data_IF_645799566015
#
_entry.id   IF_645799566015
#
_cell.length_a   1.000
_cell.length_b   1.000
_cell.length_c   1.000
_cell.angle_alpha   90.00
_cell.angle_beta   90.00
_cell.angle_gamma   90.00
#
_symmetry.space_group_name_H-M   'P 1'
#
loop_
_entity.id
_entity.type
_entity.pdbx_description
1 polymer ?
#
# COMPACT_ATOMS: atom_id res chain seq x y z
N UNK A 1 3.34 -9.36 -13.40
CA UNK A 1 3.90 -8.18 -13.12
C UNK A 1 3.78 -8.21 -11.01
N UNK A 2 2.59 -8.44 -10.55
CA UNK A 2 2.12 -8.08 -9.54
C UNK A 2 2.90 -9.54 -8.54
N UNK A 3 2.51 -10.47 -9.03
CA UNK A 3 3.54 -11.86 -8.24
C UNK A 3 4.89 -11.95 -8.46
N UNK A 4 5.90 -11.27 -9.25
CA UNK A 4 7.09 -11.31 -9.25
C UNK A 4 7.29 -9.85 -8.27
N UNK A 5 6.48 -8.81 -8.33
CA UNK A 5 6.61 -8.33 -7.05
C UNK A 5 6.64 -8.71 -5.85
N UNK A 6 5.52 -9.82 -5.04
CA UNK A 6 5.33 -10.48 -4.11
C UNK A 6 6.49 -11.32 -3.65
N UNK A 7 6.90 -12.44 -5.00
CA UNK A 7 7.74 -12.85 -4.69
C UNK A 7 9.46 -12.11 -4.21
N UNK A 8 9.83 -10.78 -4.88
CA UNK A 8 10.60 -10.24 -4.32
C UNK A 8 10.34 -9.76 -2.61
N UNK A 9 9.26 -9.34 -2.59
CA UNK A 9 8.94 -9.21 -0.93
C UNK A 9 9.09 -10.36 -0.33
N UNK A 10 8.97 -11.67 -0.43
CA UNK A 10 9.32 -13.03 0.40
C UNK A 10 11.04 -12.71 0.60
N UNK A 11 11.44 -13.20 -1.09
CA UNK A 11 13.16 -13.02 -0.73
C UNK A 11 13.96 -11.79 0.11
N UNK A 12 13.47 -10.86 -0.01
CA UNK A 12 14.67 -9.87 0.68
C UNK A 12 13.64 -9.30 1.98
N UNK A 13 12.94 -9.96 2.53
CA UNK A 13 12.23 -10.06 3.85
C UNK A 13 11.61 -8.74 4.29
N UNK A 14 11.03 -8.55 2.98
CA UNK A 14 9.90 -7.86 3.58
C UNK A 14 8.03 -7.37 2.89
N UNK A 15 7.63 -8.89 3.10
CA UNK A 15 6.71 -9.36 3.04
C UNK A 15 5.18 -8.57 2.97
N UNK A 16 4.88 -8.43 3.88
CA UNK A 16 3.68 -7.55 4.93
C UNK A 16 3.39 -6.18 3.93
N UNK A 17 4.82 -5.16 3.67
CA UNK A 17 4.09 -4.32 3.08
C UNK A 17 4.27 -4.14 1.67
N UNK A 18 4.63 -5.50 1.08
CA UNK A 18 4.35 -5.56 -0.50
C UNK A 18 3.55 -6.12 -0.66
N UNK A 19 2.57 -6.97 -0.06
CA UNK A 19 1.30 -7.66 0.15
C UNK A 19 0.53 -6.55 0.06
N UNK A 20 0.57 -5.91 1.05
CA UNK A 20 -0.25 -4.44 1.69
C UNK A 20 -0.31 -3.77 -0.31
N UNK A 21 0.46 -3.57 -0.80
CA UNK A 21 0.80 -2.61 -1.97
C UNK A 21 0.23 -3.48 -3.35
N UNK A 22 0.45 -4.64 -3.26
CA UNK A 22 0.13 -5.66 -4.21
C UNK A 22 -1.31 -6.08 -4.08
N UNK A 23 -2.05 -5.50 -2.98
CA UNK A 23 -3.53 -6.08 -2.17
C UNK A 23 -4.09 -4.90 -3.61
N UNK A 24 -3.85 -3.31 -2.69
CA UNK A 24 -4.49 -2.23 -3.40
C UNK A 24 -4.32 -1.77 -4.53
N UNK A 25 -3.01 -2.36 -5.59
CA UNK A 25 -2.51 -2.31 -6.79
C UNK A 25 -3.69 -3.37 -7.99
N UNK A 26 -4.45 -4.42 -7.33
CA UNK A 26 -4.96 -5.33 -7.43
C UNK A 26 -6.52 -5.16 -7.29
N UNK A 27 -7.10 -4.66 -6.52
CA UNK A 27 -8.19 -4.04 -5.77
C UNK A 27 -8.78 -2.25 -6.75
N UNK A 28 -9.47 -2.41 -6.34
CA UNK A 28 -10.57 -0.80 -6.23
C UNK A 28 -9.44 0.00 -5.91
N UNK A 29 -9.97 1.40 -6.20
CA UNK A 29 -9.14 2.41 -5.11
C UNK A 29 -9.60 2.56 -4.08
N UNK A 30 -8.74 2.86 -2.94
CA UNK A 30 -8.95 2.57 -1.89
C UNK A 30 -9.49 4.23 -1.18
N UNK A 31 -8.93 5.24 -1.91
CA UNK A 31 -9.20 6.69 -1.83
C UNK A 31 -10.48 7.30 -2.87
N UNK A 32 -11.65 7.75 -1.75
CA UNK A 32 -13.09 8.25 -2.30
C UNK A 32 -12.39 9.79 -2.80
N UNK A 33 -13.30 10.24 -3.84
CA UNK A 33 -13.19 11.62 -3.95
C UNK A 33 -14.55 12.33 -4.66
N UNK A 34 -15.19 12.39 -3.26
CA UNK A 34 -16.82 13.20 -3.81
C UNK A 34 -16.51 14.12 -4.39
N UNK A 35 -17.36 14.69 -5.25
CA UNK A 35 -17.54 16.23 -6.37
C UNK A 35 -17.41 17.15 -5.24
N UNK A 36 -18.19 17.15 -4.08
CA UNK A 36 -18.38 18.34 -3.11
C UNK A 36 -17.19 18.59 -2.87
N UNK A 37 -16.32 17.69 -2.05
CA UNK A 37 -14.92 17.29 -1.59
C UNK A 37 -13.84 16.71 -1.80
N UNK A 38 -13.52 17.26 -3.09
CA UNK A 38 -12.61 16.78 -3.73
C UNK A 38 -11.07 17.07 -3.01
N UNK A 39 -11.11 18.62 -2.66
CA UNK A 39 -9.99 19.33 -2.51
C UNK A 39 -9.41 18.72 -0.94
N UNK A 40 -10.47 18.57 -0.12
CA UNK A 40 -10.37 17.55 1.02
C UNK A 40 -9.68 16.78 0.98
N UNK A 41 -10.49 15.49 0.29
CA UNK A 41 -9.94 14.34 0.00
C UNK A 41 -8.75 14.44 -0.73
N UNK A 42 -8.05 15.39 -1.30
CA UNK A 42 -6.82 15.14 -2.16
C UNK A 42 -5.92 15.61 -0.87
N UNK A 43 -6.09 16.94 0.15
CA UNK A 43 -5.48 16.75 0.51
C UNK A 43 -5.08 16.10 1.88
N UNK A 44 -6.24 14.71 2.24
CA UNK A 44 -6.14 13.68 3.41
C UNK A 44 -4.96 13.05 2.67
N UNK A 45 -5.36 13.04 1.13
CA UNK A 45 -4.51 11.60 0.56
C UNK A 45 -3.13 12.22 0.57
N UNK A 46 -2.56 13.29 0.15
CA UNK A 46 -1.68 13.89 0.76
C UNK A 46 -0.82 13.85 2.24
N UNK A 47 -2.04 14.20 2.89
CA UNK A 47 -1.58 14.16 4.14
C UNK A 47 -0.55 12.67 4.95
N UNK A 48 -0.87 11.63 4.25
CA UNK A 48 -1.08 10.14 4.25
C UNK A 48 0.40 9.95 3.33
N UNK A 49 0.14 10.43 2.27
CA UNK A 49 1.80 10.47 1.35
C UNK A 49 2.64 11.33 2.16
N UNK A 50 2.49 12.06 3.24
CA UNK A 50 3.72 12.85 4.05
C UNK A 50 4.48 11.58 4.76
N UNK A 51 6.21 12.43 4.25
CA UNK A 51 6.93 11.73 4.99
C UNK A 51 6.79 11.73 6.84
N UNK A 52 7.05 10.39 7.08
CA UNK A 52 6.93 10.47 8.92
C UNK A 52 8.23 11.33 9.46
N UNK A 53 9.69 11.43 9.15
CA UNK A 53 10.42 11.56 9.80
C UNK A 53 10.90 12.82 8.47
N UNK A 54 11.73 14.21 9.29
CA UNK A 54 12.42 15.27 8.66
C UNK A 54 13.65 14.41 7.57
N UNK A 55 14.25 13.04 8.45
CA UNK A 55 15.29 12.55 7.69
C UNK A 55 14.92 11.57 6.70
N UNK A 56 13.29 11.57 6.65
CA UNK A 56 12.96 10.22 5.31
C UNK A 56 12.72 11.79 4.25
N UNK A 57 13.74 11.14 3.45
CA UNK A 57 13.75 11.92 2.23
C UNK A 57 12.36 10.95 1.40
N UNK A 58 11.85 10.44 1.94
CA UNK A 58 11.42 9.67 0.81
C UNK A 58 10.19 10.23 -0.01
N UNK A 59 9.96 10.34 -1.22
CA UNK A 59 9.20 11.27 -1.86
C UNK A 59 7.60 10.27 -1.93
N UNK A 60 7.03 11.87 -1.77
CA UNK A 60 5.54 11.23 -2.20
C UNK A 60 5.00 10.59 -3.20
N UNK A 61 4.69 9.04 -2.42
CA UNK A 61 4.29 7.86 -3.55
C UNK A 61 2.96 7.27 -2.75
N UNK A 62 2.08 7.44 -4.28
CA UNK A 62 0.88 6.52 -3.80
C UNK A 62 0.73 5.30 -3.25
N UNK A 63 1.97 4.45 -3.88
CA UNK A 63 1.69 3.29 -2.50
C UNK A 63 1.96 3.57 -1.20
N UNK A 64 3.16 4.42 -1.21
CA UNK A 64 3.10 4.80 0.73
C UNK A 64 1.65 5.31 1.02
N UNK A 65 1.32 6.20 0.64
CA UNK A 65 -0.18 6.52 0.94
C UNK A 65 -1.10 5.44 0.87
N UNK A 66 -1.08 4.54 0.33
CA UNK A 66 -1.87 3.24 0.58
C UNK A 66 -1.82 2.33 1.53
N UNK A 67 -0.29 2.09 1.67
CA UNK A 67 0.02 1.18 2.58
C UNK A 67 0.00 2.03 4.36
N UNK A 68 0.07 3.39 4.23
CA UNK A 68 -0.26 4.11 5.42
C UNK A 68 -1.69 4.12 6.00
N UNK A 69 -2.75 4.32 4.46
CA UNK A 69 -3.80 4.23 4.89
C UNK A 69 -4.58 2.96 5.40
N UNK A 70 -3.76 1.93 5.08
CA UNK A 70 -4.26 0.50 5.43
C UNK A 70 -3.86 0.31 7.03
N UNK A 71 -2.68 0.20 7.38
CA UNK A 71 -1.96 0.21 8.31
C UNK A 71 -2.75 1.37 9.52
N UNK A 72 -3.07 2.12 9.16
CA UNK A 72 -3.81 3.21 10.51
C UNK A 72 -4.87 3.01 10.49
N UNK A 73 -5.70 1.92 9.09
CA UNK A 73 -7.04 1.97 9.57
C UNK A 73 -7.00 0.30 10.16
N UNK A 74 -6.23 -0.34 10.32
CA UNK A 74 -6.34 -1.56 10.98
C UNK A 74 -5.73 -1.05 12.58
N UNK A 75 -5.46 -0.26 12.64
CA UNK A 75 -4.97 0.42 14.05
C UNK A 75 -6.20 1.07 14.43
N UNK A 76 -7.18 1.72 13.69
CA UNK A 76 -8.39 2.46 13.70
C UNK A 76 -9.59 1.07 14.24
N UNK A 77 -9.18 -0.26 13.36
CA UNK A 77 -10.65 -0.84 13.84
C UNK A 77 -9.97 -2.31 15.34
N UNK A 78 -8.83 -1.87 15.45
CA UNK A 78 -8.31 -2.60 16.54
C UNK A 78 -9.05 -1.52 17.90
N UNK A 79 -9.10 -0.66 17.83
CA UNK A 79 -9.97 0.03 18.81
C UNK A 79 -11.38 0.37 18.71
N UNK A 80 -12.04 -0.18 17.41
CA UNK A 80 -13.36 -0.76 17.82
C UNK A 80 -13.82 0.05 16.32
N UNK A 81 -15.49 -0.09 15.94
CA UNK A 81 -16.24 -0.12 14.54
C UNK A 81 -16.13 1.66 15.18
N UNK A 82 -16.34 2.60 16.14
CA UNK A 82 -16.66 4.12 15.96
C UNK A 82 -15.21 4.54 15.58
N UNK A 83 -14.11 4.00 15.98
CA UNK A 83 -12.68 4.62 15.55
C UNK A 83 -12.44 4.60 13.81
N UNK A 84 -12.81 3.41 13.41
CA UNK A 84 -13.08 2.64 12.29
C UNK A 84 -13.58 3.52 11.19
N UNK A 85 -14.77 3.99 12.16
CA UNK A 85 -16.16 4.41 11.08
C UNK A 85 -15.54 6.34 11.14
N UNK A 86 -14.67 6.42 12.39
CA UNK A 86 -14.10 8.13 11.96
C UNK A 86 -12.84 8.23 11.39
N UNK A 87 -11.52 7.40 11.20
CA UNK A 87 -11.06 7.37 10.48
C UNK A 87 -11.10 7.15 9.21
N UNK A 88 -11.95 5.90 8.53
CA UNK A 88 -12.06 6.16 6.78
C UNK A 88 -12.93 7.38 6.15
N UNK A 89 -14.00 8.20 7.78
CA UNK A 89 -14.44 9.34 7.01
C UNK A 89 -13.52 10.17 7.40
N UNK A 90 -12.45 10.10 7.78
CA UNK A 90 -11.32 11.75 8.09
C UNK A 90 -10.27 11.70 6.73
N UNK A 91 -9.94 10.32 6.05
CA UNK A 91 -9.54 10.13 5.24
C UNK A 91 -9.90 10.18 4.35
N UNK A 92 -10.91 9.94 3.62
CA UNK A 92 -11.99 9.59 3.02
C UNK A 92 -11.66 8.45 2.13
N UNK A 93 -11.72 7.03 2.79
CA UNK A 93 -11.21 6.01 2.27
C UNK A 93 -12.52 4.90 2.71
N UNK A 94 -12.41 3.81 1.69
CA UNK A 94 -13.64 3.04 1.35
C UNK A 94 -13.68 2.05 2.09
N UNK A 95 -14.52 1.77 3.19
CA UNK A 95 -14.27 0.47 4.06
C UNK A 95 -14.52 -0.84 3.29
N UNK A 96 -15.03 -0.68 2.47
CA UNK A 96 -15.65 -2.27 1.22
C UNK A 96 -13.74 -2.50 0.91
N UNK A 97 -13.23 -0.93 -0.24
CA UNK A 97 -12.13 -1.54 -0.91
C UNK A 97 -10.80 -1.71 0.03
N UNK A 98 -11.13 -1.55 1.18
CA UNK A 98 -9.93 -2.01 2.23
C UNK A 98 -10.20 -3.22 3.13
N UNK A 99 -11.51 -3.58 3.38
CA UNK A 99 -11.26 -4.81 3.69
C UNK A 99 -11.27 -6.10 2.16
N UNK A 100 -11.27 -5.41 0.90
CA UNK A 100 -11.04 -6.27 -0.03
C UNK A 100 -9.37 -6.21 -0.31
N UNK A 101 -8.72 -5.70 0.00
CA UNK A 101 -7.56 -5.67 0.42
C UNK A 101 -6.82 -6.18 1.58
N UNK A 102 -7.65 -6.59 2.57
CA UNK A 102 -7.64 -7.30 3.79
C UNK A 102 -7.53 -8.97 3.49
N UNK A 103 -8.75 -9.05 1.98
CA UNK A 103 -9.02 -10.49 1.72
C UNK A 103 -7.96 -10.94 0.90
N UNK A 104 -7.54 -9.82 0.08
CA UNK A 104 -6.52 -10.00 -1.32
C UNK A 104 -4.88 -10.78 -0.73
N UNK A 105 -4.70 -9.61 0.58
CA UNK A 105 -3.84 -9.96 1.36
C UNK A 105 -2.93 -10.97 1.86
N UNK A 106 -4.49 -11.82 2.53
CA UNK A 106 -4.44 -12.72 3.04
C UNK A 106 -4.31 -14.09 2.03
N UNK A 107 -4.95 -14.29 0.69
CA UNK A 107 -4.73 -15.10 -0.31
C UNK A 107 -3.48 -15.18 -0.90
N UNK A 108 -3.08 -14.09 -1.29
CA UNK A 108 -1.20 -14.04 -1.11
C UNK A 108 -0.57 -14.81 -0.30
N UNK A 109 -0.37 -14.68 0.70
CA UNK A 109 -0.27 -15.13 2.03
C UNK A 109 -0.01 -16.79 2.05
N UNK A 110 -1.54 -17.28 1.73
CA UNK A 110 -1.41 -18.44 1.99
C UNK A 110 -0.91 -18.83 0.66
N UNK A 111 -0.74 -18.49 -0.93
CA UNK A 111 -0.66 -19.02 -1.96
C UNK A 111 1.07 -19.21 -2.12
N UNK A 112 2.02 -18.22 -1.10
CA UNK A 112 3.28 -17.98 -0.65
C UNK A 112 3.81 -19.05 0.01
N UNK A 113 2.90 -19.20 0.86
CA UNK A 113 2.69 -20.77 1.96
C UNK A 113 2.60 -21.71 1.15
N UNK A 114 1.73 -21.99 -0.09
CA UNK A 114 2.19 -23.29 -0.92
C UNK A 114 2.84 -23.60 -1.90
N UNK A 115 3.67 -22.46 -2.08
CA UNK A 115 4.88 -22.52 -2.97
C UNK A 115 5.79 -22.82 -2.39
N UNK A 116 5.86 -22.67 -0.83
CA UNK A 116 7.01 -22.84 -0.03
C UNK A 116 7.96 -21.63 0.42
N UNK A 117 6.96 -20.52 -0.02
CA UNK A 117 8.09 -18.61 0.54
C UNK A 117 8.06 -18.57 1.83
N UNK A 118 6.46 -18.89 2.28
CA UNK A 118 6.31 -19.14 3.49
C UNK A 118 6.67 -20.36 4.90
N UNK A 119 7.13 -20.36 5.83
CA UNK A 119 7.57 -21.69 6.30
C UNK A 119 6.29 -21.74 6.80
N UNK A 120 5.20 -22.81 6.96
CA UNK A 120 4.49 -23.46 8.17
C UNK A 120 3.01 -23.27 6.93
N UNK A 121 1.71 -24.14 7.12
CA UNK A 121 0.77 -23.77 6.67
C UNK A 121 -0.07 -23.11 7.31
N UNK A 122 -0.12 -21.57 6.41
CA UNK A 122 -0.94 -20.52 6.12
C UNK A 122 -2.46 -20.58 5.63
N UNK A 123 -3.50 -20.76 6.47
CA UNK A 123 -5.01 -20.56 5.29
C UNK A 123 -5.26 -19.38 5.99
N UNK A 124 -5.96 -18.98 4.54
CA UNK A 124 -6.76 -17.66 4.50
C UNK A 124 -7.86 -17.81 5.90
N UNK A 125 -8.52 -18.89 6.23
CA UNK A 125 -9.75 -18.78 7.25
C UNK A 125 -8.81 -19.56 8.23
N UNK A 126 -7.63 -19.37 8.46
CA UNK A 126 -6.89 -19.13 10.38
C UNK A 126 -6.80 -17.80 10.52
N UNK A 127 -6.05 -17.25 9.23
CA UNK A 127 -5.90 -15.81 9.56
C UNK A 127 -6.99 -14.64 9.95
N UNK A 128 -8.61 -14.91 9.45
CA UNK A 128 -9.79 -14.53 9.23
C UNK A 128 -10.25 -14.85 10.82
N UNK A 129 -9.65 -15.64 11.67
CA UNK A 129 -9.98 -15.55 12.75
C UNK A 129 -9.74 -15.28 14.02
N UNK A 130 -8.33 -14.55 13.37
CA UNK A 130 -7.74 -13.52 14.70
C UNK A 130 -8.31 -12.01 15.04
N UNK A 131 -8.28 -12.15 15.95
CA UNK A 131 -9.16 -10.74 16.46
C UNK A 131 -8.10 -9.54 16.42
N UNK A 132 -7.26 -9.82 16.22
CA UNK A 132 -6.22 -8.19 16.29
C UNK A 132 -5.38 -8.45 14.62
N UNK A 133 -5.92 -6.99 14.19
CA UNK A 133 -5.29 -7.21 12.41
C UNK A 133 -5.79 -7.70 11.69
N UNK A 134 -4.65 -8.12 10.50
CA UNK A 134 -5.07 -9.07 9.28
C UNK A 134 -4.53 -10.50 9.62
N UNK A 135 -3.90 -10.61 11.11
CA UNK A 135 -2.92 -11.96 10.84
C UNK A 135 -2.15 -11.86 10.02
N UNK A 136 -2.14 -11.07 8.96
CA UNK A 136 -0.90 -11.96 7.70
C UNK A 136 0.68 -11.89 8.54
N UNK A 137 1.09 -10.89 9.34
CA UNK A 137 2.49 -10.68 9.91
C UNK A 137 2.61 -12.04 10.68
N UNK A 138 1.94 -12.21 11.56
CA UNK A 138 1.52 -13.31 12.59
C UNK A 138 1.79 -14.94 12.00
N UNK A 139 0.97 -15.25 11.03
CA UNK A 139 0.93 -16.28 10.33
C UNK A 139 2.34 -16.30 9.17
N UNK A 140 2.73 -15.20 8.96
CA UNK A 140 4.41 -15.63 7.81
C UNK A 140 4.98 -15.36 8.40
N UNK A 141 5.39 -14.96 9.93
CA UNK A 141 6.69 -15.09 10.86
C UNK A 141 7.17 -13.82 10.48
N UNK A 142 8.04 -13.58 11.58
CA UNK A 142 9.56 -12.10 11.10
C UNK A 142 10.08 -12.19 10.40
N UNK A 143 10.72 -13.91 10.10
CA UNK A 143 11.78 -14.60 9.02
C UNK A 143 11.21 -13.55 7.80
N UNK A 144 10.16 -13.55 7.37
CA UNK A 144 9.85 -12.95 6.03
C UNK A 144 9.74 -11.81 5.87
N UNK A 145 9.71 -10.65 7.11
CA UNK A 145 9.64 -9.28 7.56
C UNK A 145 10.29 -9.11 8.45
N UNK A 146 11.76 -9.07 8.04
CA UNK A 146 12.95 -8.25 8.95
C UNK A 146 13.17 -7.57 8.36
N UNK A 147 12.85 -6.93 7.00
CA UNK A 147 13.52 -5.58 6.00
C UNK A 147 11.85 -4.49 5.99
N UNK A 148 10.71 -5.35 7.06
CA UNK A 148 9.02 -4.55 6.10
C UNK A 148 9.49 -2.80 6.62
N UNK A 149 10.05 -2.55 7.67
CA UNK A 149 10.40 -1.31 7.83
C UNK A 149 11.52 -0.30 7.13
N UNK A 150 12.05 -1.14 6.37
CA UNK A 150 13.16 -0.39 5.54
C UNK A 150 12.16 -0.10 4.11
N UNK A 151 11.47 1.04 4.13
CA UNK A 151 10.85 1.74 2.79
C UNK A 151 12.00 1.64 1.75
N UNK A 152 12.70 2.14 1.31
CA UNK A 152 13.84 2.07 0.51
C UNK A 152 14.16 1.00 -0.03
N UNK A 153 13.86 -0.31 0.85
CA UNK A 153 14.12 -1.68 -0.20
C UNK A 153 12.66 -2.08 -0.55
N UNK A 154 11.49 -1.70 0.22
CA UNK A 154 9.74 -1.68 -0.49
C UNK A 154 10.26 -1.04 -1.77
N UNK A 155 10.53 0.26 -1.75
CA UNK A 155 10.66 0.72 -3.22
C UNK A 155 11.28 0.11 -4.23
N UNK A 156 12.70 -0.35 -4.04
CA UNK A 156 13.14 -1.34 -4.75
C UNK A 156 12.33 -2.50 -5.74
N UNK A 157 11.69 -3.16 -4.43
CA UNK A 157 11.29 -4.12 -5.00
C UNK A 157 9.80 -3.67 -5.50
N UNK A 158 8.95 -2.75 -5.36
CA UNK A 158 7.82 -2.51 -6.18
C UNK A 158 8.12 -2.04 -7.53
N UNK A 159 9.63 -1.20 -7.62
CA UNK A 159 10.30 -0.67 -9.25
C UNK A 159 10.56 -2.30 -9.83
N UNK A 160 11.35 -3.20 -9.18
CA UNK A 160 11.47 -4.16 -9.74
C UNK A 160 10.12 -5.25 -10.51
N UNK A 161 8.99 -4.89 -9.70
CA UNK A 161 8.32 -5.53 -10.14
C UNK A 161 7.17 -4.81 -10.82
N UNK A 162 7.30 -3.70 -11.18
CA UNK A 162 6.41 -2.83 -12.14
C UNK A 162 7.10 -2.58 -13.44
N UNK A 163 8.78 -2.72 -13.09
CA UNK A 163 9.53 -2.48 -14.63
C UNK A 163 8.67 -3.38 -15.71
N UNK A 164 8.59 -2.87 -16.73
CA UNK A 164 9.50 -1.89 -17.29
C UNK A 164 8.64 -0.37 -17.23
N UNK A 165 7.55 -0.40 -16.77
CA UNK A 165 7.03 0.91 -16.52
C UNK A 165 7.00 1.82 -15.70
N UNK A 166 8.38 2.80 -16.46
CA UNK A 166 9.05 3.57 -15.49
C UNK A 166 8.43 5.05 -16.48
N UNK A 167 9.02 6.28 -15.54
CA UNK A 167 8.51 7.44 -16.93
C UNK A 167 9.61 8.50 -16.13
N UNK A 168 10.05 9.09 -16.59
CA UNK A 168 11.28 10.52 -16.50
C UNK A 168 10.53 11.62 -16.71
N UNK A 169 10.47 12.21 -15.10
CA UNK A 169 10.10 13.96 -15.17
C UNK A 169 10.79 14.65 -15.88
N UNK A 170 10.89 15.15 -16.59
CA UNK A 170 12.06 16.57 -16.97
C UNK A 170 11.62 17.96 -16.45
N UNK A 171 12.22 17.96 -14.92
CA UNK A 171 12.00 19.52 -14.34
C UNK A 171 12.24 20.67 -15.00
N UNK A 172 13.01 20.64 -16.01
CA UNK A 172 13.57 22.01 -16.85
C UNK A 172 11.59 22.54 -17.65
N UNK A 173 10.91 21.66 -17.85
CA UNK A 173 10.07 22.32 -18.23
C UNK A 173 8.79 22.91 -17.18
N UNK A 174 8.89 24.69 -17.04
CA UNK A 174 8.63 24.92 -15.98
C UNK A 174 7.11 24.65 -15.27
N UNK A 175 7.06 23.89 -13.95
CA UNK A 175 6.02 23.57 -13.06
C UNK A 175 5.71 25.06 -12.65
N UNK A 176 4.37 25.67 -13.42
CA UNK A 176 3.54 26.51 -12.66
C UNK A 176 2.67 26.16 -11.86
N UNK A 177 2.47 25.75 -10.38
CA UNK A 177 1.47 25.15 -9.62
C UNK A 177 -0.02 26.12 -9.78
N UNK A 178 0.02 27.10 -10.36
CA UNK A 178 -1.27 28.05 -10.67
C UNK A 178 -2.03 27.72 -11.75
N UNK A 179 -1.93 26.98 -13.06
CA UNK A 179 -2.82 26.56 -14.24
C UNK A 179 -3.49 25.22 -14.30
N UNK A 180 -4.56 25.29 -13.87
CA UNK A 180 -5.46 24.35 -13.96
C UNK A 180 -5.59 23.92 -15.53
N UNK A 181 -4.55 22.80 -15.74
CA UNK A 181 -5.40 22.50 -17.60
C UNK A 181 -3.59 21.82 -18.19
N UNK A 182 -2.81 22.19 -17.89
CA UNK A 182 -1.12 22.13 -18.25
C UNK A 182 -1.26 20.24 -19.17
N UNK A 183 -1.51 20.31 -20.23
CA UNK A 183 -0.94 18.87 -20.85
C UNK A 183 0.37 18.04 -20.30
N UNK A 184 0.72 17.10 -19.31
CA UNK A 184 1.71 16.71 -18.95
C UNK A 184 2.48 16.09 -20.05
N UNK A 185 3.14 16.10 -20.66
CA UNK A 185 3.98 15.35 -21.93
C UNK A 185 4.56 14.30 -20.89
N UNK A 186 4.12 13.49 -20.48
CA UNK A 186 5.09 12.10 -19.78
C UNK A 186 5.65 11.29 -21.01
N UNK A 187 6.64 11.51 -21.02
CA UNK A 187 7.48 10.66 -22.21
C UNK A 187 7.76 8.94 -21.53
N UNK A 188 7.10 8.21 -22.22
CA UNK A 188 7.16 6.85 -21.73
C UNK A 188 8.05 6.11 -22.49
N UNK A 189 9.37 5.43 -21.96
CA UNK A 189 10.19 4.58 -22.77
C UNK A 189 9.54 3.25 -22.37
N UNK A 190 9.13 3.02 -23.63
CA UNK A 190 9.05 1.42 -23.89
C UNK A 190 10.07 0.47 -23.97
#
# INVERSE_FOLDING_TARGET
RIGKMILYGAIFACLDPVLTIAAAMSGQSIFMSPMDKREAADAAKRALAAPLSPTDCTPFSDHAAALRAYNGWLAARARGGGAERSYTSRHFLSPAALKNIQDLKRQFAELLAEIGFVKGKVRQRDMERMRRGDGVLEATGPAVNANKDCLSLVRAVICAGLYPNIACVDARAGFNPTQPGGQHQVRTHR
#
